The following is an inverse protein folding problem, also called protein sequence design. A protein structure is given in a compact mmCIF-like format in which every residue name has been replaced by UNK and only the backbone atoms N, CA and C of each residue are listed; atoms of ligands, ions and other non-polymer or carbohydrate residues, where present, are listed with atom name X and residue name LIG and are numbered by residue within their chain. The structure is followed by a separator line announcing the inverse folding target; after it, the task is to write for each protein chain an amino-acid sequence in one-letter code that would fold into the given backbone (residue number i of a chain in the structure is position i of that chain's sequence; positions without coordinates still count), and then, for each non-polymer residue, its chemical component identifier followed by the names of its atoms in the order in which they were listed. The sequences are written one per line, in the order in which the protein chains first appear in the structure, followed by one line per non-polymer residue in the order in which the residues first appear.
data_IF_611579683909
#
_entry.id   IF_611579683909
#
_cell.length_a   1.000
_cell.length_b   1.000
_cell.length_c   1.000
_cell.angle_alpha   90.00
_cell.angle_beta   90.00
_cell.angle_gamma   90.00
#
_symmetry.space_group_name_H-M   'P 1'
#
loop_
_entity.id
_entity.type
_entity.pdbx_description
1 polymer ?
#
# COMPACT_ATOMS: atom_id res chain seq x y z
N UNK A 1 -40.79 -4.26 17.54
CA UNK A 1 -40.48 -3.51 16.23
C UNK A 1 -38.83 -2.73 16.47
N UNK A 2 -38.54 -2.50 17.27
CA UNK A 2 -37.57 -1.95 17.29
C UNK A 2 -35.87 -3.32 16.94
N UNK A 3 -36.26 -4.02 17.16
CA UNK A 3 -35.25 -5.21 16.88
C UNK A 3 -34.53 -5.60 15.64
N UNK A 4 -35.75 -5.18 14.14
CA UNK A 4 -35.62 -5.33 12.96
C UNK A 4 -34.91 -4.02 12.65
N UNK A 5 -34.91 -2.93 12.96
CA UNK A 5 -33.95 -1.82 12.54
C UNK A 5 -32.70 -1.65 13.32
N UNK A 6 -32.48 -1.94 14.08
CA UNK A 6 -31.20 -2.01 15.05
C UNK A 6 -30.69 -3.23 14.34
N UNK A 7 -31.14 -4.14 13.94
CA UNK A 7 -30.45 -5.45 13.05
C UNK A 7 -29.95 -5.59 11.63
N UNK A 8 -30.90 -4.62 11.09
CA UNK A 8 -30.74 -3.32 9.85
C UNK A 8 -29.09 -2.79 9.61
N UNK A 9 -29.04 -2.34 11.01
CA UNK A 9 -28.21 -0.99 11.46
C UNK A 9 -26.70 -1.92 11.51
N UNK A 10 -26.69 -2.89 12.24
CA UNK A 10 -25.78 -3.19 12.59
C UNK A 10 -25.17 -4.24 11.68
N UNK A 11 -25.81 -5.13 10.33
CA UNK A 11 -25.71 -5.49 9.64
C UNK A 11 -24.70 -4.20 8.30
N UNK A 12 -25.27 -3.55 8.23
CA UNK A 12 -24.66 -2.25 7.24
C UNK A 12 -23.50 -1.71 8.13
N UNK A 13 -23.50 -1.86 8.87
CA UNK A 13 -22.09 -1.16 9.86
C UNK A 13 -20.83 -2.51 9.44
N UNK A 14 -21.64 -3.92 9.35
CA UNK A 14 -20.88 -4.76 9.13
C UNK A 14 -20.43 -4.99 7.60
N UNK A 15 -21.00 -4.94 7.05
CA UNK A 15 -20.38 -4.62 5.32
C UNK A 15 -19.90 -3.33 5.17
N UNK A 16 -19.70 -2.24 6.03
CA UNK A 16 -18.52 -0.90 5.48
C UNK A 16 -17.51 -1.51 6.14
N UNK A 17 -17.32 -2.34 6.94
CA UNK A 17 -16.04 -3.49 7.22
C UNK A 17 -15.86 -4.02 6.38
N UNK A 18 -16.52 -5.03 6.08
CA UNK A 18 -16.04 -5.77 4.80
C UNK A 18 -15.85 -5.49 3.65
N UNK A 19 -15.81 -3.83 3.66
CA UNK A 19 -15.76 -3.32 2.31
C UNK A 19 -14.03 -2.81 1.96
N UNK A 20 -13.39 -2.57 3.23
CA UNK A 20 -12.76 -1.75 3.70
C UNK A 20 -11.65 -1.74 2.48
N UNK A 21 -11.46 -2.09 0.97
CA UNK A 21 -10.58 -1.77 0.07
C UNK A 21 -10.05 -1.02 -0.51
N UNK A 22 -8.68 -0.85 -0.29
CA UNK A 22 -7.61 0.07 -0.12
C UNK A 22 -7.81 0.98 -1.15
N UNK A 23 -7.96 2.12 -1.01
CA UNK A 23 -7.73 2.80 -1.98
C UNK A 23 -6.68 3.13 -3.26
N UNK A 24 -6.90 3.11 -4.55
CA UNK A 24 -5.84 3.00 -5.36
C UNK A 24 -6.25 3.76 -6.75
N UNK A 25 -6.52 4.80 -6.20
CA UNK A 25 -6.79 5.73 -7.18
C UNK A 25 -5.63 6.59 -7.30
N UNK A 26 -5.02 6.43 -8.91
CA UNK A 26 -3.91 7.03 -9.18
C UNK A 26 -4.69 7.44 -10.74
N UNK A 27 -4.02 8.86 -10.75
CA UNK A 27 -4.42 9.71 -12.03
C UNK A 27 -3.99 8.66 -12.78
N UNK A 28 -4.60 8.90 -14.53
CA UNK A 28 -4.56 8.13 -15.25
C UNK A 28 -3.14 8.14 -16.30
N UNK A 29 -2.74 9.10 -15.98
CA UNK A 29 -1.27 9.82 -17.19
C UNK A 29 -0.26 9.11 -16.16
N UNK A 30 -0.20 9.40 -14.72
CA UNK A 30 0.37 8.13 -14.29
C UNK A 30 1.42 6.91 -14.64
N UNK A 31 0.52 6.39 -15.10
CA UNK A 31 0.34 4.56 -15.51
C UNK A 31 0.89 4.60 -17.23
N UNK A 32 1.10 5.93 -17.60
CA UNK A 32 1.22 5.97 -19.07
C UNK A 32 2.76 6.39 -19.21
N UNK A 33 3.46 6.93 -18.02
CA UNK A 33 4.94 7.19 -17.98
C UNK A 33 5.55 6.17 -18.14
N UNK A 34 7.34 6.23 -18.87
CA UNK A 34 7.99 5.21 -18.80
C UNK A 34 8.80 5.25 -18.00
N UNK A 35 8.95 4.03 -17.10
CA UNK A 35 10.07 4.05 -15.98
C UNK A 35 9.83 4.84 -14.67
N UNK A 36 8.18 5.00 -14.85
CA UNK A 36 7.29 5.69 -13.60
C UNK A 36 7.18 5.26 -12.79
N UNK A 37 7.69 3.76 -11.88
CA UNK A 37 7.72 3.55 -10.45
C UNK A 37 7.69 4.76 -9.01
N UNK A 38 8.97 5.47 -9.66
CA UNK A 38 8.39 6.75 -8.58
C UNK A 38 7.68 7.94 -8.14
N UNK A 39 7.76 7.87 -9.55
CA UNK A 39 6.44 9.37 -9.31
C UNK A 39 5.07 8.83 -9.53
N UNK A 40 4.62 7.60 -9.76
CA UNK A 40 3.30 6.89 -9.07
C UNK A 40 3.63 6.61 -8.18
N UNK A 41 4.29 6.16 -7.19
CA UNK A 41 4.49 6.36 -5.92
C UNK A 41 4.27 7.11 -5.06
N UNK A 42 4.69 8.67 -5.12
CA UNK A 42 4.65 9.53 -4.66
C UNK A 42 3.31 10.15 -5.55
N UNK A 43 3.15 10.13 -5.93
CA UNK A 43 1.21 10.62 -6.15
C UNK A 43 0.44 9.27 -5.57
N UNK A 44 0.66 8.06 -5.97
CA UNK A 44 0.25 7.79 -4.72
C UNK A 44 -0.05 7.47 -3.26
N UNK A 45 0.98 8.23 -2.82
CA UNK A 45 1.25 8.23 -1.21
C UNK A 45 0.79 9.68 -0.43
N UNK A 46 1.21 10.63 -1.86
CA UNK A 46 0.41 11.72 -1.68
C UNK A 46 -1.30 12.00 -1.25
N UNK A 47 -1.81 11.50 -2.20
CA UNK A 47 -3.30 11.07 -2.48
C UNK A 47 -3.60 9.91 -0.84
N UNK A 48 -2.82 9.34 -0.55
CA UNK A 48 -3.37 8.94 0.92
C UNK A 48 -3.25 9.40 1.99
N UNK A 49 -2.13 10.32 1.69
CA UNK A 49 -1.64 11.09 3.03
C UNK A 49 -2.89 12.12 3.50
N UNK A 50 -3.46 12.83 1.79
CA UNK A 50 -5.00 13.72 2.30
C UNK A 50 -5.98 13.00 2.44
N UNK A 51 -5.94 11.90 2.35
CA UNK A 51 -7.02 11.21 3.47
C UNK A 51 -6.85 10.68 4.89
N UNK A 52 -5.90 11.26 4.84
CA UNK A 52 -5.04 10.96 6.39
C UNK A 52 -4.62 9.61 6.69
N UNK A 53 -4.56 8.92 5.82
CA UNK A 53 -3.86 7.59 5.29
C UNK A 53 -2.16 7.35 5.97
N UNK A 54 -1.57 7.58 6.54
CA UNK A 54 -0.14 7.65 7.12
C UNK A 54 0.30 6.31 5.94
N UNK A 55 1.25 6.71 4.88
CA UNK A 55 1.61 6.77 3.87
C UNK A 55 3.41 6.89 3.72
N UNK A 56 4.15 6.01 2.91
CA UNK A 56 5.44 6.37 2.36
C UNK A 56 6.04 5.95 1.44
N UNK A 57 6.97 6.16 0.71
CA UNK A 57 7.39 6.56 -0.39
C UNK A 57 8.31 4.90 0.43
N UNK A 58 8.30 3.72 -0.55
CA UNK A 58 9.75 2.80 -0.17
C UNK A 58 10.60 2.90 -1.42
N UNK A 59 11.95 2.78 -1.34
CA UNK A 59 12.87 2.60 -2.47
C UNK A 59 13.67 1.37 -2.18
N UNK A 60 13.87 0.82 -3.19
CA UNK A 60 14.55 -0.68 -2.97
C UNK A 60 15.46 -1.02 -4.43
N UNK A 61 16.95 -0.96 -3.89
CA UNK A 61 17.63 -1.05 -4.46
C UNK A 61 18.53 -2.34 -4.51
N UNK A 62 18.51 -2.90 -6.05
CA UNK A 62 19.64 -4.45 -6.15
C UNK A 62 20.75 -3.90 -6.97
N UNK A 63 21.33 -5.23 -7.72
CA UNK A 63 22.77 -4.80 -8.25
C UNK A 63 21.97 -4.42 -10.14
N UNK A 64 21.22 -5.14 -10.21
CA UNK A 64 20.30 -5.03 -11.41
C UNK A 64 19.27 -4.01 -11.73
N UNK A 65 18.42 -3.92 -10.62
CA UNK A 65 17.53 -2.59 -10.87
C UNK A 65 17.08 -2.17 -9.69
N UNK A 66 16.11 -0.57 -9.71
CA UNK A 66 16.12 0.24 -8.59
C UNK A 66 14.33 0.15 -9.01
N UNK A 67 13.68 0.19 -7.88
CA UNK A 67 12.29 0.24 -8.36
C UNK A 67 11.49 0.96 -6.65
N UNK A 68 10.57 1.79 -6.82
CA UNK A 68 9.79 2.61 -5.61
C UNK A 68 8.64 2.01 -5.40
N UNK A 69 7.96 1.71 -4.52
CA UNK A 69 6.60 1.72 -4.30
C UNK A 69 6.16 2.44 -2.83
N UNK A 70 4.51 2.72 -2.99
CA UNK A 70 3.96 3.09 -2.05
C UNK A 70 3.27 2.07 -0.92
N UNK A 71 3.95 2.39 0.64
CA UNK A 71 3.74 1.97 1.36
C UNK A 71 2.68 2.06 2.33
N UNK A 72 1.72 1.46 2.97
CA UNK A 72 0.92 2.22 3.77
C UNK A 72 0.03 1.46 4.72
N UNK A 73 -0.52 1.65 5.71
CA UNK A 73 -1.56 1.49 7.06
C UNK A 73 -2.90 1.67 6.48
N UNK A 74 -3.54 0.61 6.45
CA UNK A 74 -5.40 0.41 5.84
C UNK A 74 -5.62 -0.60 6.58
N UNK A 75 -6.83 -0.16 7.21
CA UNK A 75 -7.71 0.58 7.44
C UNK A 75 -7.44 1.12 8.53
N UNK A 76 -7.46 2.95 8.85
CA UNK A 76 -6.93 3.34 9.74
C UNK A 76 -7.68 2.78 11.21
N UNK A 77 -6.60 2.84 12.31
CA UNK A 77 -7.05 1.98 13.57
C UNK A 77 -6.84 0.65 13.19
N UNK A 78 -6.80 0.37 12.51
CA UNK A 78 -6.43 -1.98 12.28
C UNK A 78 -4.62 -1.73 11.96
N UNK A 79 -4.14 -0.50 11.35
CA UNK A 79 -3.08 -0.36 10.89
C UNK A 79 -2.41 -1.89 9.84
N UNK A 80 -2.80 -2.53 9.02
CA UNK A 80 -2.80 -3.28 8.63
C UNK A 80 -1.59 -2.75 7.33
N UNK A 81 -0.37 -2.85 6.55
CA UNK A 81 0.75 -2.90 6.33
C UNK A 81 0.18 -3.35 4.85
N UNK A 82 0.08 -2.59 3.29
CA UNK A 82 -0.04 -3.23 2.45
C UNK A 82 1.19 -2.12 1.90
N UNK A 83 1.23 -2.75 0.68
CA UNK A 83 2.45 -2.05 -0.65
C UNK A 83 1.50 -2.05 -1.75
N UNK A 84 1.35 -0.51 -2.17
CA UNK A 84 0.41 -0.71 -3.62
C UNK A 84 1.96 -0.40 -4.70
N UNK A 85 1.63 -0.98 -5.72
CA UNK A 85 2.63 -0.72 -7.06
C UNK A 85 1.65 -0.79 -8.36
N UNK A 86 2.05 -0.50 -8.88
CA UNK A 86 1.69 -0.31 -10.74
C UNK A 86 0.84 -1.67 -11.16
N UNK A 87 1.80 -2.79 -10.84
CA UNK A 87 2.07 -4.04 -11.83
C UNK A 87 0.73 -4.74 -10.87
N UNK A 88 1.22 -4.61 -9.83
CA UNK A 88 0.31 -5.70 -9.00
C UNK A 88 -0.56 -5.28 -7.77
N UNK A 89 -0.99 -3.94 -7.95
CA UNK A 89 -1.26 -2.78 -7.35
C UNK A 89 -1.23 -2.96 -5.67
N UNK A 90 -2.64 -3.03 -4.77
CA UNK A 90 -2.14 -3.37 -3.66
C UNK A 90 -2.30 -4.86 -3.11
N UNK A 91 -0.85 -5.27 -2.21
CA UNK A 91 -1.01 -6.06 -1.87
C UNK A 91 -0.67 -6.02 -0.41
N UNK A 92 -0.97 -6.66 1.04
CA UNK A 92 -1.32 -7.25 2.10
C UNK A 92 0.40 -7.41 2.82
N UNK A 93 1.25 -7.07 3.66
CA UNK A 93 2.33 -7.68 3.50
C UNK A 93 2.29 -7.73 5.45
N UNK A 94 3.11 -8.52 5.52
CA UNK A 94 3.42 -8.80 7.15
C UNK A 94 4.95 -7.97 7.46
N UNK A 95 5.30 -7.28 7.99
CA UNK A 95 6.60 -6.46 8.11
C UNK A 95 6.29 -5.63 9.18
N UNK A 96 7.36 -5.16 9.73
CA UNK A 96 7.75 -3.82 10.18
C UNK A 96 7.47 -2.54 9.74
N UNK A 97 6.64 -1.65 10.32
CA UNK A 97 6.14 -0.37 9.58
C UNK A 97 7.28 0.58 9.45
N UNK A 98 8.17 0.52 10.38
CA UNK A 98 9.38 1.32 10.42
C UNK A 98 10.88 0.94 9.81
N UNK A 99 10.81 -0.14 9.20
CA UNK A 99 11.57 -0.87 8.50
C UNK A 99 11.78 -0.92 7.08
N UNK A 100 12.22 -0.52 6.69
CA UNK A 100 12.31 -0.79 4.94
C UNK A 100 13.23 -1.68 4.46
N UNK A 101 14.12 -2.16 5.15
CA UNK A 101 14.67 -3.96 4.93
C UNK A 101 13.23 -5.03 4.96
N UNK A 102 12.72 -4.59 5.77
CA UNK A 102 11.40 -5.47 6.46
C UNK A 102 11.25 -5.75 5.59
N UNK A 103 10.32 -4.71 5.08
CA UNK A 103 9.32 -4.08 4.05
C UNK A 103 9.58 -5.02 2.66
N UNK A 104 10.73 -4.47 2.62
CA UNK A 104 11.38 -4.74 1.52
C UNK A 104 11.63 -6.56 1.23
N UNK A 105 12.24 -7.08 2.17
CA UNK A 105 12.33 -8.86 2.29
C UNK A 105 10.67 -9.40 1.84
N UNK A 106 9.54 -8.79 2.39
CA UNK A 106 8.60 -9.13 2.68
C UNK A 106 7.57 -9.05 1.12
N UNK A 107 8.02 -7.99 0.81
CA UNK A 107 7.53 -7.59 -0.68
C UNK A 107 8.07 -8.58 -2.00
N UNK A 108 9.53 -8.79 -1.74
CA UNK A 108 10.38 -9.90 -2.71
C UNK A 108 9.91 -10.83 -2.63
N UNK A 109 9.64 -11.15 -1.08
CA UNK A 109 9.39 -12.75 -1.18
C UNK A 109 7.54 -12.99 -1.32
N UNK A 110 7.26 -11.61 -1.35
CA UNK A 110 5.77 -12.17 -1.84
C UNK A 110 5.72 -12.25 -3.64
N UNK A 111 6.87 -11.92 -3.94
CA UNK A 111 6.91 -11.61 -5.86
C UNK A 111 8.11 -12.63 -6.25
N UNK A 112 8.00 -13.86 -5.11
CA UNK A 112 9.23 -15.35 -5.47
C UNK A 112 10.21 -14.62 -6.09
N UNK A 113 10.50 -13.21 -5.92
CA UNK A 113 12.37 -12.55 -6.47
C UNK A 113 13.31 -13.21 -5.02
N UNK A 114 14.18 -13.62 -5.52
CA UNK A 114 15.27 -13.81 -4.80
C UNK A 114 16.46 -12.84 -5.04
N UNK A 115 16.45 -11.50 -5.83
CA UNK A 115 17.13 -11.03 -6.15
C UNK A 115 17.87 -9.95 -5.11
N UNK A 116 19.38 -10.30 -4.61
CA UNK A 116 19.96 -9.48 -3.05
C UNK A 116 19.41 -8.20 -3.39
N UNK A 117 18.58 -7.65 -2.16
CA UNK A 117 18.43 -6.67 -1.93
C UNK A 117 20.16 -5.53 -1.49
N UNK A 118 20.71 -4.60 -2.06
CA UNK A 118 21.42 -3.69 -1.70
C UNK A 118 21.28 -3.25 -0.39
N UNK A 119 20.03 -2.05 -0.86
CA UNK A 119 19.86 -0.96 -0.07
C UNK A 119 17.78 -1.02 -0.14
N UNK A 120 17.29 -0.33 0.97
CA UNK A 120 16.26 0.14 1.21
C UNK A 120 15.90 1.30 2.47
N UNK A 121 15.04 2.25 1.74
CA UNK A 121 15.13 3.20 2.60
C UNK A 121 13.21 4.08 2.14
N UNK A 122 13.06 5.04 3.08
CA UNK A 122 11.75 5.74 2.14
C UNK A 122 12.63 7.09 2.14
N UNK A 123 11.38 7.68 0.95
CA UNK A 123 12.19 8.62 0.26
C UNK A 123 11.26 9.78 1.09
N UNK A 124 12.07 11.23 1.53
CA UNK A 124 11.07 12.12 2.16
C UNK A 124 10.78 13.35 1.39
#
# INVERSE_FOLDING_TARGET
MNFIKLFCFCLCLQLISCTSVPPTNVPEWVGKMKNACLPEAIVMTQGLKQEGIQAKVLSIHTEDWGHATCVYLYPPGQNRLWVWDSHWQSVPLRAWWNDPHDIARAWMKWRYDETPIINAYFQE
#
